data_IF_344449667437
#
_entry.id   IF_344449667437
#
_cell.length_a   1.000
_cell.length_b   1.000
_cell.length_c   1.000
_cell.angle_alpha   90.00
_cell.angle_beta   90.00
_cell.angle_gamma   90.00
#
_symmetry.space_group_name_H-M   'P 1'
#
loop_
_entity.id
_entity.type
_entity.pdbx_description
1 polymer ?
#
# COMPACT_ATOMS: atom_id res chain seq x y z
N UNK A 1 26.22 1.25 7.15
CA UNK A 1 24.75 1.45 7.26
C UNK A 1 24.56 2.50 7.95
N UNK A 2 23.01 3.25 7.77
CA UNK A 2 22.69 4.34 8.38
C UNK A 2 21.23 4.05 8.63
N UNK A 3 20.91 4.85 9.46
CA UNK A 3 19.49 4.97 9.76
C UNK A 3 18.77 6.18 9.61
N UNK A 4 17.70 6.33 8.91
CA UNK A 4 16.82 7.49 8.13
C UNK A 4 15.31 7.68 8.59
N UNK A 5 15.17 8.23 9.17
CA UNK A 5 13.56 8.43 9.48
C UNK A 5 13.18 8.96 8.04
N UNK A 6 12.18 8.49 7.46
CA UNK A 6 12.12 9.30 6.14
C UNK A 6 10.76 10.34 6.11
N UNK A 7 9.49 9.29 7.08
CA UNK A 7 8.86 10.03 7.83
C UNK A 7 8.22 9.74 9.25
N UNK A 8 6.74 10.36 9.66
CA UNK A 8 6.33 9.61 11.05
C UNK A 8 6.29 8.09 11.07
N UNK A 9 6.21 7.75 10.00
CA UNK A 9 6.11 6.46 9.79
C UNK A 9 6.64 5.52 9.60
N UNK A 10 7.28 5.37 8.88
CA UNK A 10 8.69 5.09 7.88
C UNK A 10 10.13 5.24 8.30
N UNK A 11 10.57 4.40 8.95
CA UNK A 11 12.75 4.42 8.99
C UNK A 11 13.17 3.61 7.84
N UNK A 12 14.25 4.24 7.39
CA UNK A 12 14.82 3.16 6.43
C UNK A 12 15.98 3.17 6.94
N UNK A 13 16.54 2.05 6.64
CA UNK A 13 17.81 0.77 6.77
C UNK A 13 18.86 1.26 5.68
N UNK A 14 19.59 2.02 5.45
CA UNK A 14 20.61 2.48 4.28
C UNK A 14 21.99 1.73 4.16
N UNK A 15 22.17 1.07 3.50
CA UNK A 15 23.14 -0.01 2.92
C UNK A 15 24.39 1.17 2.01
N UNK A 16 25.47 1.99 2.42
CA UNK A 16 26.12 2.64 1.61
C UNK A 16 27.50 2.03 1.90
N UNK A 17 28.39 2.21 0.68
CA UNK A 17 29.28 2.05 0.20
C UNK A 17 29.90 3.30 -0.22
N UNK A 18 31.37 3.50 -0.11
CA UNK A 18 32.16 4.09 -0.60
C UNK A 18 33.23 3.49 -1.46
N UNK A 19 33.54 3.67 -2.93
CA UNK A 19 34.60 3.50 -3.79
C UNK A 19 35.98 4.04 -3.70
N UNK A 20 36.78 3.29 -3.34
CA UNK A 20 38.38 4.07 -3.55
C UNK A 20 38.36 4.97 -4.54
N UNK A 21 38.88 6.17 -4.34
CA UNK A 21 38.90 7.61 -4.73
C UNK A 21 37.45 8.30 -4.53
N UNK A 22 36.32 7.86 -4.40
CA UNK A 22 35.02 8.48 -4.14
C UNK A 22 35.19 9.47 -2.81
N UNK A 23 34.41 10.96 -2.80
CA UNK A 23 34.62 11.88 -1.74
C UNK A 23 33.07 11.26 -1.24
N UNK A 24 31.97 10.56 -2.04
CA UNK A 24 30.77 10.32 -1.35
C UNK A 24 30.44 9.03 -1.28
N UNK A 25 28.87 8.97 -0.21
CA UNK A 25 28.63 7.64 -0.35
C UNK A 25 27.71 7.22 -1.33
N UNK A 26 27.77 6.41 -2.22
CA UNK A 26 26.32 5.81 -2.89
C UNK A 26 25.19 5.17 -2.06
N UNK A 27 24.05 4.44 -2.06
CA UNK A 27 23.29 3.94 -1.39
C UNK A 27 23.24 2.24 -2.49
N UNK A 28 23.55 0.97 -1.84
CA UNK A 28 23.05 0.10 -2.42
C UNK A 28 22.67 -0.49 -2.13
N UNK A 29 21.66 -0.28 -1.49
CA UNK A 29 20.10 -1.10 -0.88
C UNK A 29 19.26 -0.56 -0.19
N UNK A 30 18.51 -0.76 0.05
CA UNK A 30 17.36 -0.06 1.66
C UNK A 30 16.64 -1.03 2.20
N UNK A 31 16.25 -1.32 3.53
CA UNK A 31 15.19 -2.00 4.10
C UNK A 31 14.60 -1.00 4.59
N UNK A 32 12.98 -0.98 4.36
CA UNK A 32 11.95 -0.15 4.96
C UNK A 32 11.31 -0.52 5.99
N UNK A 33 11.83 -0.16 7.25
CA UNK A 33 10.73 -0.46 8.02
C UNK A 33 9.50 0.59 8.59
N UNK A 34 8.43 -0.02 8.58
CA UNK A 34 7.05 0.81 8.34
C UNK A 34 6.34 0.56 9.81
N UNK A 35 6.06 1.24 10.65
CA UNK A 35 5.25 1.55 12.12
C UNK A 35 4.19 0.76 12.18
N UNK A 36 4.14 0.15 12.81
CA UNK A 36 3.51 -1.52 13.17
C UNK A 36 1.30 -0.45 13.10
N UNK A 37 0.37 -0.59 12.81
CA UNK A 37 -0.60 -0.40 12.40
C UNK A 37 -0.57 1.00 11.68
N UNK A 38 0.48 1.10 10.83
CA UNK A 38 0.49 2.46 9.49
C UNK A 38 1.04 1.44 7.93
N UNK A 39 0.23 1.77 6.70
CA UNK A 39 0.94 1.34 5.12
C UNK A 39 1.50 2.54 5.22
N UNK A 40 2.34 1.86 3.86
CA UNK A 40 3.66 2.31 3.38
C UNK A 40 2.28 3.05 2.09
N UNK A 41 2.04 2.08 1.54
CA UNK A 41 0.84 2.75 0.56
C UNK A 41 -0.66 3.15 1.46
N UNK A 42 -0.65 3.96 2.05
CA UNK A 42 -2.27 4.93 2.40
C UNK A 42 -2.76 5.41 1.15
N UNK A 43 -3.72 5.33 0.64
CA UNK A 43 -4.21 6.24 -0.51
C UNK A 43 -4.13 7.43 0.06
N UNK A 44 -2.82 7.60 0.07
CA UNK A 44 -2.52 9.62 0.74
C UNK A 44 -2.98 10.39 -0.41
N UNK A 45 -3.59 10.09 -1.63
CA UNK A 45 -4.61 10.99 -2.02
C UNK A 45 -5.68 11.38 -1.95
N UNK A 46 -6.42 10.49 -1.27
CA UNK A 46 -7.87 10.48 -0.74
C UNK A 46 -8.64 10.44 -1.72
N UNK A 47 -8.39 9.40 -2.60
CA UNK A 47 -8.80 8.63 -3.80
C UNK A 47 -9.68 6.93 -3.17
N UNK A 48 -10.02 6.69 -3.92
CA UNK A 48 -10.70 5.20 -3.65
C UNK A 48 -9.74 3.86 -3.69
N UNK A 49 -9.81 2.91 -2.89
CA UNK A 49 -8.95 1.86 -2.47
C UNK A 49 -9.21 1.14 -3.63
N UNK A 50 -7.99 -0.08 -4.11
CA UNK A 50 -8.48 -0.68 -4.93
C UNK A 50 -8.77 -2.19 -4.06
N UNK A 51 -10.17 -2.68 -4.69
CA UNK A 51 -10.57 -3.93 -3.46
C UNK A 51 -9.67 -5.14 -4.01
N UNK A 52 -9.30 -5.71 -4.96
CA UNK A 52 -8.23 -6.66 -4.97
C UNK A 52 -6.86 -6.40 -3.89
N UNK A 53 -6.23 -5.50 -4.34
CA UNK A 53 -4.89 -5.36 -3.47
C UNK A 53 -4.71 -4.01 -2.25
N UNK A 54 -5.66 -3.20 -2.24
CA UNK A 54 -5.35 -1.85 -1.26
C UNK A 54 -4.43 -0.95 -1.65
N UNK A 55 -4.32 -0.91 -3.19
CA UNK A 55 -3.45 -0.16 -3.86
C UNK A 55 -4.54 1.28 -3.65
N UNK A 56 -3.56 2.52 -4.94
CA UNK A 56 -5.04 3.58 -5.41
C UNK A 56 -5.60 2.87 -6.46
N UNK A 57 -7.19 2.86 -6.38
CA UNK A 57 -7.92 2.22 -7.10
C UNK A 57 -8.29 3.88 -8.04
N UNK A 58 -8.10 3.22 -9.43
CA UNK A 58 -8.16 4.48 -11.00
C UNK A 58 -9.22 4.27 -11.59
N UNK A 59 -9.63 2.81 -11.87
CA UNK A 59 -10.55 2.10 -12.12
C UNK A 59 -11.75 1.39 -11.87
N UNK A 60 -12.84 2.38 -12.16
CA UNK A 60 -14.14 2.50 -11.67
C UNK A 60 -14.82 1.06 -12.35
N UNK A 61 -15.16 -0.10 -11.54
CA UNK A 61 -16.04 -1.28 -11.57
C UNK A 61 -17.45 -1.46 -11.19
N UNK A 62 -18.39 -1.99 -11.80
CA UNK A 62 -19.92 -1.95 -10.39
C UNK A 62 -20.25 -3.47 -10.95
N UNK A 63 -20.74 -4.19 -9.58
CA UNK A 63 -21.77 -5.48 -9.15
C UNK A 63 -22.47 -5.20 -8.38
N UNK A 64 -23.84 -5.84 -8.91
CA UNK A 64 -24.90 -5.95 -7.62
C UNK A 64 -25.46 -3.94 -7.57
N UNK A 65 -25.26 -3.01 -8.18
CA UNK A 65 -25.93 -1.97 -8.40
C UNK A 65 -24.86 -0.86 -7.45
N UNK A 66 -23.91 -2.04 -6.83
CA UNK A 66 -22.72 -0.97 -6.25
C UNK A 66 -21.35 -1.06 -7.13
N UNK A 67 -20.87 0.44 -6.74
CA UNK A 67 -19.23 0.83 -7.37
C UNK A 67 -18.35 0.49 -6.80
N UNK A 68 -17.50 -0.25 -7.04
CA UNK A 68 -15.73 -0.24 -6.55
C UNK A 68 -14.99 -0.29 -7.81
N UNK A 69 -13.45 0.38 -7.32
CA UNK A 69 -12.62 0.62 -7.51
C UNK A 69 -11.59 -0.31 -7.74
N UNK A 70 -10.58 -0.39 -8.97
CA UNK A 70 -8.86 -1.12 -9.53
C UNK A 70 -7.92 -0.50 -9.69
N UNK A 71 -6.98 -1.29 -9.87
CA UNK A 71 -5.52 -0.25 -10.22
C UNK A 71 -5.50 -0.08 -11.42
N UNK A 72 -5.71 -1.54 -12.12
CA UNK A 72 -5.21 -2.09 -13.22
C UNK A 72 -6.83 -2.99 -13.72
N UNK A 73 -6.04 -3.19 -15.25
CA UNK A 73 -6.78 -4.54 -15.70
C UNK A 73 -6.45 -5.83 -14.99
N UNK A 74 -5.66 -6.43 -15.12
CA UNK A 74 -5.19 -7.17 -13.90
C UNK A 74 -6.44 -8.09 -13.13
N UNK A 75 -6.55 -6.40 -12.05
CA UNK A 75 -7.27 -6.10 -10.93
C UNK A 75 -8.73 -6.03 -11.73
N UNK A 76 -8.98 -5.67 -12.40
CA UNK A 76 -10.54 -6.15 -13.22
C UNK A 76 -11.11 -7.17 -13.51
N UNK A 77 -9.93 -8.09 -14.55
CA UNK A 77 -10.03 -9.31 -14.59
C UNK A 77 -10.39 -10.65 -13.41
N UNK A 78 -9.82 -9.82 -12.23
CA UNK A 78 -9.48 -11.11 -11.07
C UNK A 78 -11.24 -10.28 -10.91
N UNK A 79 -11.42 -9.19 -10.57
CA UNK A 79 -12.49 -8.56 -9.79
C UNK A 79 -14.01 -9.55 -10.81
N UNK A 80 -14.03 -9.48 -11.77
CA UNK A 80 -15.04 -10.07 -12.86
C UNK A 80 -15.01 -11.71 -12.44
N UNK A 81 -14.15 -12.46 -12.23
CA UNK A 81 -13.65 -13.75 -12.22
C UNK A 81 -14.58 -14.36 -10.73
N UNK A 82 -14.16 -13.44 -9.41
CA UNK A 82 -15.08 -13.84 -8.23
C UNK A 82 -15.33 -12.52 -7.63
N UNK A 83 -16.34 -11.77 -7.56
CA UNK A 83 -16.16 -10.49 -7.29
C UNK A 83 -17.06 -10.85 -5.78
N UNK A 84 -17.71 -11.49 -5.29
CA UNK A 84 -18.08 -12.02 -4.29
C UNK A 84 -17.59 -12.01 -3.19
N UNK A 85 -15.74 -12.89 -3.17
CA UNK A 85 -14.84 -13.19 -2.40
C UNK A 85 -14.06 -11.65 -1.88
N UNK A 86 -13.32 -10.98 -3.05
CA UNK A 86 -12.94 -9.64 -2.59
C UNK A 86 -14.37 -8.13 -2.37
N UNK A 87 -14.99 -8.45 -2.50
CA UNK A 87 -16.41 -7.61 -1.71
C UNK A 87 -16.36 -8.41 0.06
N UNK A 88 -16.60 -9.30 -0.04
CA UNK A 88 -16.54 -9.85 1.88
C UNK A 88 -15.11 -9.73 2.15
N UNK A 89 -14.28 -9.66 1.19
CA UNK A 89 -12.85 -9.84 2.25
C UNK A 89 -13.00 -7.85 2.58
N UNK A 90 -13.05 -6.85 1.33
CA UNK A 90 -12.98 -5.42 1.41
C UNK A 90 -14.17 -5.08 2.93
N UNK A 91 -15.15 -5.56 2.97
CA UNK A 91 -15.78 -5.94 4.08
C UNK A 91 -15.36 -5.96 5.42
N UNK A 92 -14.47 -7.35 5.52
CA UNK A 92 -14.35 -7.20 6.57
C UNK A 92 -12.78 -6.40 7.20
N UNK A 93 -12.24 -6.36 6.37
CA UNK A 93 -10.58 -4.97 6.10
C UNK A 93 -11.29 -3.88 6.70
N UNK A 94 -12.89 -3.24 5.97
CA UNK A 94 -13.44 -2.12 6.50
C UNK A 94 -14.08 -2.13 8.17
N UNK A 95 -14.32 -3.06 8.36
CA UNK A 95 -15.38 -3.35 9.55
C UNK A 95 -13.87 -3.33 10.87
N UNK A 96 -12.82 -4.44 11.13
CA UNK A 96 -11.40 -4.33 11.22
C UNK A 96 -10.94 -2.88 11.60
N UNK A 97 -11.04 -2.00 10.64
CA UNK A 97 -10.59 -0.67 10.76
C UNK A 97 -11.34 0.66 11.53
N UNK A 98 -12.56 -0.01 11.44
CA UNK A 98 -13.89 0.51 12.05
C UNK A 98 -13.25 0.29 13.48
N UNK A 99 -13.31 -0.84 14.12
CA UNK A 99 -13.03 -1.29 15.19
C UNK A 99 -11.91 -0.64 15.44
N UNK A 100 -10.37 -0.49 14.92
CA UNK A 100 -9.08 -0.02 15.24
C UNK A 100 -9.49 1.57 15.70
N UNK A 101 -10.10 2.12 15.37
CA UNK A 101 -10.53 3.63 15.15
C UNK A 101 -11.49 3.95 16.44
N UNK A 102 -11.84 3.18 16.92
CA UNK A 102 -12.99 3.45 18.21
C UNK A 102 -12.11 3.09 19.31
N UNK A 103 -10.63 2.37 19.52
CA UNK A 103 -10.12 2.04 20.77
C UNK A 103 -8.52 3.47 20.51
#
# INVERSE_FOLDING_TARGET
MSIRRLNEKRTLVLFEQRNKGQSFYYRLAEVGYTREGTRLADPGSGGPECIVTGGAGTIQVSYQGKTYFVCCSGCKQAFDEDPETYIAEAKQKAEERRKQKSN
#
